data_IF_615729079627
#
_entry.id   IF_615729079627
#
_cell.length_a   1.000
_cell.length_b   1.000
_cell.length_c   1.000
_cell.angle_alpha   90.00
_cell.angle_beta   90.00
_cell.angle_gamma   90.00
#
_symmetry.space_group_name_H-M   'P 1'
#
loop_
_entity.id
_entity.type
_entity.pdbx_description
1 polymer ?
#
# COMPACT_ATOMS: atom_id res chain seq x y z
N UNK A 1 -3.27 -4.73 -7.09
CA UNK A 1 -2.20 -3.40 -8.09
C UNK A 1 -3.19 -3.31 -8.70
N UNK A 2 -4.32 -3.62 -9.17
CA UNK A 2 -5.84 -3.07 -9.69
C UNK A 2 -6.49 -1.90 -9.16
N UNK A 3 -6.37 -1.86 -7.84
CA UNK A 3 -6.57 -0.46 -7.67
C UNK A 3 -6.05 0.62 -8.02
N UNK A 4 -4.46 0.43 -8.04
CA UNK A 4 -3.77 1.70 -8.19
C UNK A 4 -3.94 1.94 -9.52
N UNK A 5 -4.56 1.29 -10.66
CA UNK A 5 -4.27 1.22 -12.11
C UNK A 5 -5.28 2.78 -12.28
N UNK A 6 -6.85 2.65 -11.95
CA UNK A 6 -8.05 3.41 -11.87
C UNK A 6 -7.34 4.80 -11.10
N UNK A 7 -6.61 4.65 -10.08
CA UNK A 7 -6.30 5.75 -9.22
C UNK A 7 -5.68 6.65 -9.42
N UNK A 8 -4.80 5.92 -10.71
CA UNK A 8 -3.70 7.03 -11.52
C UNK A 8 -4.25 7.78 -12.70
N UNK A 9 -5.32 6.56 -13.30
CA UNK A 9 -6.02 7.62 -14.34
C UNK A 9 -6.77 8.07 -14.02
N UNK A 10 -7.65 8.70 -12.45
CA UNK A 10 -8.32 9.32 -12.04
C UNK A 10 -7.69 11.08 -11.52
N UNK A 11 -6.62 10.54 -11.09
CA UNK A 11 -5.54 11.29 -10.25
C UNK A 11 -5.04 12.31 -11.22
N UNK A 12 -4.37 11.38 -12.12
CA UNK A 12 -3.20 11.78 -13.57
C UNK A 12 -3.87 13.17 -14.18
N UNK A 13 -5.38 13.05 -14.19
CA UNK A 13 -6.32 14.28 -14.98
C UNK A 13 -5.86 15.62 -14.10
N UNK A 14 -6.14 15.48 -13.08
CA UNK A 14 -6.10 16.74 -12.70
C UNK A 14 -4.49 17.07 -11.38
N UNK A 15 -4.10 16.37 -11.32
CA UNK A 15 -2.70 16.36 -10.24
C UNK A 15 -1.49 15.66 -11.06
N UNK A 16 0.03 16.19 -10.42
CA UNK A 16 0.90 15.86 -10.77
C UNK A 16 1.31 14.30 -10.14
N UNK A 17 1.16 13.20 -11.01
CA UNK A 17 1.10 11.57 -10.02
C UNK A 17 2.97 11.62 -10.16
N UNK A 18 3.62 11.11 -9.33
CA UNK A 18 4.27 10.04 -9.58
C UNK A 18 4.43 9.12 -9.17
N UNK A 19 4.92 7.72 -9.71
CA UNK A 19 4.43 6.16 -9.69
C UNK A 19 5.72 5.80 -8.93
N UNK A 20 5.31 4.80 -8.34
CA UNK A 20 6.47 3.90 -7.76
C UNK A 20 6.29 2.42 -7.66
N UNK A 21 6.54 1.80 -8.67
CA UNK A 21 6.39 0.34 -8.86
C UNK A 21 7.68 -0.51 -7.79
N UNK A 22 7.44 -1.54 -6.99
CA UNK A 22 8.50 -2.46 -6.45
C UNK A 22 8.42 -3.94 -6.76
N UNK A 23 8.74 -4.60 -7.33
CA UNK A 23 8.44 -6.06 -7.37
C UNK A 23 9.82 -6.90 -6.63
N UNK A 24 10.22 -8.02 -7.29
CA UNK A 24 11.95 -9.05 -6.26
C UNK A 24 12.26 -8.92 -7.78
N UNK A 25 11.75 -9.16 -8.81
CA UNK A 25 12.63 -9.28 -10.12
C UNK A 25 12.03 -8.66 -11.47
N UNK A 26 12.38 -9.06 -12.53
CA UNK A 26 12.16 -8.43 -13.97
C UNK A 26 10.47 -9.19 -14.21
N UNK A 27 10.47 -10.46 -13.48
CA UNK A 27 9.18 -11.16 -14.05
C UNK A 27 7.98 -10.87 -12.93
N UNK A 28 8.09 -10.45 -11.83
CA UNK A 28 7.15 -9.89 -10.83
C UNK A 28 6.76 -8.41 -11.48
N UNK A 29 7.33 -7.93 -12.53
CA UNK A 29 7.26 -6.24 -13.05
C UNK A 29 6.72 -6.61 -14.61
N UNK A 30 6.88 -7.43 -15.12
CA UNK A 30 5.25 -7.71 -16.19
C UNK A 30 4.62 -6.55 -16.32
N UNK A 31 3.70 -6.71 -15.08
CA UNK A 31 2.20 -6.48 -14.65
C UNK A 31 2.03 -4.72 -15.43
N UNK A 32 3.64 -4.43 -14.98
CA UNK A 32 3.69 -2.95 -15.56
C UNK A 32 3.24 -2.76 -17.10
N UNK A 33 3.15 -3.78 -17.71
CA UNK A 33 2.61 -3.30 -19.31
C UNK A 33 1.49 -3.34 -19.40
N UNK A 34 0.82 -3.54 -18.00
CA UNK A 34 -0.54 -3.32 -18.08
C UNK A 34 -1.45 -1.51 -17.88
N UNK A 35 0.24 -0.87 -17.62
CA UNK A 35 -0.62 0.32 -16.77
C UNK A 35 -0.41 1.20 -18.34
N UNK A 36 -1.17 2.32 -18.56
CA UNK A 36 -0.54 3.41 -19.04
C UNK A 36 -0.28 4.37 -17.99
N UNK A 37 1.04 4.97 -18.35
CA UNK A 37 1.46 5.67 -17.41
C UNK A 37 2.16 6.83 -18.57
N UNK A 38 1.99 7.03 -19.55
CA UNK A 38 1.96 8.26 -20.34
C UNK A 38 2.03 9.50 -19.90
N UNK A 39 3.06 10.80 -19.76
CA UNK A 39 3.36 11.79 -19.03
C UNK A 39 2.82 11.07 -17.87
N UNK A 40 3.10 10.65 -17.02
CA UNK A 40 2.97 10.13 -15.59
C UNK A 40 5.12 9.50 -15.14
N UNK A 41 5.51 10.64 -14.16
CA UNK A 41 7.00 10.18 -13.73
C UNK A 41 6.21 8.64 -12.70
N UNK A 42 7.09 7.96 -13.68
CA UNK A 42 7.27 6.68 -12.74
C UNK A 42 8.66 6.10 -12.49
N UNK A 43 8.50 4.97 -11.56
CA UNK A 43 9.99 4.56 -11.36
C UNK A 43 9.75 3.25 -10.94
N UNK A 44 10.53 2.20 -11.76
CA UNK A 44 10.55 0.86 -11.09
C UNK A 44 11.58 0.65 -10.24
N UNK A 45 11.14 -0.13 -8.85
CA UNK A 45 12.04 -0.69 -8.22
C UNK A 45 12.40 -2.39 -8.05
N UNK A 46 13.49 -2.85 -8.08
CA UNK A 46 13.77 -4.57 -7.86
C UNK A 46 14.34 -4.89 -7.04
N UNK A 47 14.31 -5.89 -6.18
CA UNK A 47 14.60 -6.34 -4.93
C UNK A 47 16.58 -6.39 -5.24
N UNK A 48 16.29 -7.81 -6.38
CA UNK A 48 17.64 -7.94 -7.30
C UNK A 48 18.26 -7.36 -8.12
N UNK A 49 17.79 -5.87 -8.82
CA UNK A 49 17.92 -5.06 -9.41
C UNK A 49 18.20 -5.32 -10.51
N UNK A 50 17.62 -6.49 -11.78
CA UNK A 50 17.21 -7.00 -12.49
C UNK A 50 16.42 -5.92 -13.54
N UNK A 51 16.01 -4.90 -13.10
CA UNK A 51 14.77 -3.85 -13.83
C UNK A 51 14.79 -2.77 -12.92
N UNK A 52 15.29 -1.71 -13.28
CA UNK A 52 15.08 0.01 -12.53
C UNK A 52 15.95 -0.34 -11.30
N UNK A 53 15.90 0.54 -10.19
CA UNK A 53 16.46 0.45 -9.17
C UNK A 53 16.34 -0.83 -8.43
N UNK A 54 17.94 -0.58 -8.12
CA UNK A 54 18.10 -1.82 -7.05
C UNK A 54 17.37 -1.31 -5.77
N UNK A 55 16.66 -2.12 -5.22
CA UNK A 55 16.44 -1.88 -3.91
C UNK A 55 14.63 -2.05 -3.92
N UNK A 56 14.17 -1.67 -2.31
CA UNK A 56 12.64 -1.14 -2.36
C UNK A 56 12.31 0.10 -2.59
N UNK A 57 10.61 0.01 -2.74
CA UNK A 57 10.36 1.25 -3.06
C UNK A 57 10.33 2.66 -1.78
N UNK A 58 10.90 2.18 -0.56
CA UNK A 58 11.30 3.22 0.09
C UNK A 58 12.72 3.75 -0.32
N UNK A 59 13.11 3.41 -0.45
CA UNK A 59 14.80 4.21 -1.16
C UNK A 59 14.40 5.10 -2.12
N UNK A 60 13.46 4.98 -2.85
CA UNK A 60 13.39 5.92 -3.99
C UNK A 60 11.97 7.14 -4.13
N UNK A 61 11.38 6.68 -2.66
CA UNK A 61 10.12 7.32 -2.19
C UNK A 61 10.77 8.42 -0.94
N UNK A 62 11.93 7.80 -0.21
CA UNK A 62 13.01 9.16 0.44
C UNK A 62 13.69 9.95 -0.40
N UNK A 63 14.02 9.20 -1.06
CA UNK A 63 14.55 10.12 -2.26
C UNK A 63 13.54 11.33 -3.44
N UNK A 64 12.66 10.66 -3.42
CA UNK A 64 11.61 11.80 -4.36
C UNK A 64 11.21 12.88 -2.91
N UNK A 65 11.33 12.30 -1.88
CA UNK A 65 10.15 13.05 -0.69
C UNK A 65 11.19 14.20 -0.18
N UNK A 66 12.94 13.88 -0.53
CA UNK A 66 13.37 15.16 0.04
C UNK A 66 13.31 16.12 -0.76
N UNK A 67 13.76 15.80 -2.35
CA UNK A 67 13.45 16.55 -3.27
C UNK A 67 12.55 17.64 -3.59
N UNK A 68 11.50 17.11 -3.38
CA UNK A 68 10.18 17.51 -3.18
C UNK A 68 8.76 17.29 -2.51
N UNK A 69 7.76 18.51 -2.53
CA UNK A 69 7.10 18.17 -0.88
C UNK A 69 5.59 17.44 -1.93
N UNK A 70 5.40 16.75 -1.29
CA UNK A 70 3.83 15.68 -1.40
C UNK A 70 2.83 16.16 -0.80
N UNK A 71 1.65 16.49 -1.50
CA UNK A 71 0.29 16.90 -0.46
C UNK A 71 -0.40 15.09 -0.12
N UNK A 72 -0.09 13.71 -1.05
CA UNK A 72 -0.88 12.40 -0.56
C UNK A 72 0.32 11.38 -0.79
N UNK A 73 0.28 10.58 0.08
CA UNK A 73 0.56 9.81 -0.51
C UNK A 73 -0.60 8.73 -0.22
N UNK A 74 -0.58 7.14 -1.43
CA UNK A 74 -1.31 6.21 -1.62
C UNK A 74 -0.21 4.70 -1.57
N UNK A 75 -0.74 3.91 -1.07
CA UNK A 75 0.21 2.54 -1.24
C UNK A 75 -1.18 1.21 -1.18
N UNK A 76 -0.52 0.45 -1.79
CA UNK A 76 -0.73 -1.21 -1.85
C UNK A 76 -0.26 -2.25 -2.57
N UNK A 77 -0.16 -3.31 -1.47
CA UNK A 77 0.88 -4.22 -1.51
C UNK A 77 1.08 -4.80 -0.42
N UNK A 78 2.23 -5.62 -0.11
CA UNK A 78 2.60 -6.21 1.24
C UNK A 78 2.54 -5.53 2.54
N UNK A 79 1.65 -6.21 3.21
CA UNK A 79 1.46 -5.45 4.38
C UNK A 79 3.12 -4.70 4.97
N UNK A 80 4.25 -5.27 5.03
CA UNK A 80 5.30 -4.63 5.66
C UNK A 80 5.62 -3.54 4.95
N UNK A 81 5.50 -3.58 3.41
CA UNK A 81 5.61 -2.27 2.61
C UNK A 81 5.09 -1.34 2.52
N UNK A 82 3.73 -1.36 2.69
CA UNK A 82 2.73 -0.35 3.31
C UNK A 82 3.19 -0.09 4.71
N UNK A 83 3.23 -0.65 5.80
CA UNK A 83 4.10 0.07 7.01
C UNK A 83 5.24 0.91 7.00
N UNK A 84 5.68 0.29 5.94
CA UNK A 84 7.24 1.44 5.83
C UNK A 84 7.01 2.44 4.83
N UNK A 85 5.74 2.26 4.17
CA UNK A 85 5.75 3.61 3.56
C UNK A 85 4.73 4.61 4.16
N UNK A 86 4.24 4.09 5.25
CA UNK A 86 3.35 5.09 6.00
C UNK A 86 3.98 5.67 7.03
N UNK A 87 5.12 5.05 7.66
CA UNK A 87 6.22 5.31 8.30
C UNK A 87 6.89 6.67 7.77
N UNK A 88 7.39 5.76 6.69
CA UNK A 88 8.38 7.38 5.75
C UNK A 88 7.25 8.33 5.39
N UNK A 89 6.28 8.40 4.76
CA UNK A 89 5.19 9.43 4.95
C UNK A 89 4.84 10.65 6.42
N UNK A 90 5.04 9.62 7.35
CA UNK A 90 4.71 10.60 8.43
C UNK A 90 5.94 11.35 8.77
N UNK A 91 7.09 10.97 8.48
CA UNK A 91 8.37 11.03 9.00
C UNK A 91 8.66 12.55 8.10
N UNK A 92 7.77 12.33 6.81
CA UNK A 92 8.02 13.85 5.65
C UNK A 92 6.76 14.92 6.07
N UNK A 93 5.78 14.27 7.38
CA UNK A 93 4.62 14.95 7.44
C UNK A 93 3.86 14.83 6.01
N UNK A 94 3.90 14.26 5.16
CA UNK A 94 2.61 13.62 4.20
C UNK A 94 1.70 13.18 4.79
N UNK A 95 0.31 13.45 4.72
CA UNK A 95 -0.64 12.29 4.79
C UNK A 95 -0.50 11.28 4.10
N UNK A 96 -1.26 9.28 4.31
CA UNK A 96 -0.57 8.45 3.69
C UNK A 96 -1.92 7.65 3.48
N UNK A 97 -2.81 7.23 2.62
CA UNK A 97 -3.69 5.98 2.42
C UNK A 97 -3.17 4.64 1.79
N UNK A 98 -4.23 4.18 3.24
CA UNK A 98 -3.59 2.33 2.64
C UNK A 98 -4.41 1.82 2.25
N UNK A 99 -4.00 1.32 0.98
CA UNK A 99 -5.32 -0.06 0.67
C UNK A 99 -4.99 -1.23 1.17
N UNK A 100 -5.79 -1.94 2.19
CA UNK A 100 -5.81 -2.84 2.53
C UNK A 100 -6.49 -4.25 2.09
N UNK A 101 -5.61 -5.44 1.50
CA UNK A 101 -6.18 -6.28 1.86
C UNK A 101 -6.46 -7.50 2.92
N UNK A 102 -7.56 -8.50 2.97
CA UNK A 102 -7.62 -9.10 4.23
C UNK A 102 -8.81 -10.18 3.43
N UNK A 103 -8.25 -11.27 4.02
CA UNK A 103 -9.05 -12.63 4.37
C UNK A 103 -10.57 -12.53 4.92
N UNK A 104 -11.13 -12.61 3.39
CA UNK A 104 -12.45 -12.73 3.32
C UNK A 104 -13.24 -13.65 3.60
N UNK A 105 -13.81 -14.32 4.52
CA UNK A 105 -14.69 -14.95 5.13
C UNK A 105 -16.14 -15.66 4.60
N UNK A 106 -17.01 -14.20 5.10
CA UNK A 106 -18.34 -14.19 4.60
C UNK A 106 -18.45 -12.92 3.56
N UNK A 107 -17.59 -11.94 3.63
CA UNK A 107 -17.86 -10.87 2.28
C UNK A 107 -19.25 -9.78 2.42
N UNK A 108 -20.57 -10.16 3.73
CA UNK A 108 -21.27 -9.70 3.85
C UNK A 108 -21.55 -9.04 5.16
N UNK A 109 -20.10 -9.14 6.59
CA UNK A 109 -20.14 -7.97 7.05
C UNK A 109 -20.37 -8.57 8.70
N UNK A 110 -20.58 -10.35 8.63
CA UNK A 110 -21.45 -10.92 9.25
C UNK A 110 -20.21 -11.45 10.30
N UNK A 111 -19.03 -12.02 9.55
CA UNK A 111 -17.78 -12.29 11.22
C UNK A 111 -17.03 -10.86 10.89
N UNK A 112 -15.49 -11.74 11.76
CA UNK A 112 -14.64 -10.63 12.40
C UNK A 112 -13.72 -11.13 11.27
N UNK A 113 -13.34 -12.11 10.47
CA UNK A 113 -12.39 -12.67 9.94
C UNK A 113 -11.21 -11.24 9.29
N UNK A 114 -12.13 -10.55 8.58
CA UNK A 114 -11.40 -9.05 8.03
C UNK A 114 -11.16 -7.86 8.88
N UNK A 115 -11.37 -8.17 10.35
CA UNK A 115 -11.35 -6.58 11.08
C UNK A 115 -10.02 -6.61 11.48
N UNK A 116 -9.68 -5.00 11.46
CA UNK A 116 -8.16 -4.43 12.16
C UNK A 116 -8.84 -3.41 13.04
N UNK A 117 -7.74 -3.46 13.53
CA UNK A 117 -7.64 -2.39 14.87
C UNK A 117 -7.41 -0.99 14.38
N UNK A 118 -8.18 -0.20 14.74
CA UNK A 118 -7.78 0.82 14.58
C UNK A 118 -8.13 2.03 15.70
N UNK A 119 -7.39 3.44 15.94
CA UNK A 119 -7.96 4.44 16.80
C UNK A 119 -9.27 4.20 17.10
N UNK A 120 -10.44 4.18 16.21
CA UNK A 120 -11.65 4.18 16.76
C UNK A 120 -11.92 3.25 17.10
N UNK A 121 -11.77 2.08 17.50
CA UNK A 121 -12.00 0.46 17.51
C UNK A 121 -12.20 -0.41 16.57
N UNK A 122 -12.47 -1.45 16.11
CA UNK A 122 -12.19 -2.55 15.21
C UNK A 122 -13.13 -2.07 14.40
N UNK A 123 -12.78 -1.77 12.77
CA UNK A 123 -13.22 -2.06 11.47
C UNK A 123 -13.07 -2.60 10.34
N UNK A 124 -13.96 -3.10 9.64
CA UNK A 124 -13.90 -4.09 8.98
C UNK A 124 -13.65 -3.90 7.42
N UNK A 125 -12.57 -4.61 6.94
CA UNK A 125 -11.91 -4.12 5.64
C UNK A 125 -13.01 -4.61 4.36
N UNK A 126 -13.63 -5.46 4.46
CA UNK A 126 -14.96 -5.25 3.97
C UNK A 126 -16.37 -4.60 3.38
N UNK A 127 -16.04 -3.83 4.45
CA UNK A 127 -17.30 -2.60 4.52
C UNK A 127 -16.82 -1.42 5.16
N UNK A 128 -15.92 -1.36 6.04
CA UNK A 128 -14.92 0.10 6.62
C UNK A 128 -14.01 0.58 5.52
N UNK A 129 -13.42 -0.19 5.07
CA UNK A 129 -12.62 0.12 4.19
C UNK A 129 -13.05 -0.77 2.42
N UNK A 130 -11.95 -0.26 1.37
CA UNK A 130 -10.63 -1.58 1.80
C UNK A 130 -9.94 0.00 2.15
N UNK A 131 -9.89 1.04 1.37
CA UNK A 131 -9.02 2.30 1.83
C UNK A 131 -8.72 2.96 3.45
N UNK A 132 -8.01 2.99 4.23
CA UNK A 132 -7.80 4.00 5.37
C UNK A 132 -6.64 4.85 5.44
N UNK A 133 -6.65 5.55 6.70
CA UNK A 133 -6.05 6.58 6.78
C UNK A 133 -4.88 5.74 7.68
N UNK A 134 -3.58 5.74 7.21
CA UNK A 134 -2.68 5.45 8.21
C UNK A 134 -2.13 5.80 9.15
N UNK A 135 -2.71 6.99 9.68
CA UNK A 135 -2.67 7.38 10.89
C UNK A 135 -3.71 6.75 11.97
N UNK A 136 -5.11 6.01 11.46
CA UNK A 136 -6.06 5.78 11.92
C UNK A 136 -5.79 4.45 12.23
N UNK A 137 -4.89 3.46 11.76
CA UNK A 137 -4.13 2.25 11.79
C UNK A 137 -3.43 2.47 13.05
N UNK A 138 -3.52 0.97 13.87
CA UNK A 138 -3.24 0.87 15.02
C UNK A 138 -2.18 -0.35 15.05
N UNK A 139 -2.66 -2.01 14.70
CA UNK A 139 -2.21 -2.97 13.89
C UNK A 139 -2.60 -3.05 12.47
N UNK A 140 -1.57 -3.56 11.67
CA UNK A 140 -1.63 -4.02 10.11
C UNK A 140 -2.54 -5.59 9.95
N UNK A 141 -1.87 -6.27 11.35
CA UNK A 141 -2.32 -7.61 11.37
C UNK A 141 -3.54 -7.90 11.59
N UNK A 142 -4.38 -8.57 10.29
CA UNK A 142 -5.63 -8.76 10.83
C UNK A 142 -6.00 -9.63 12.62
N UNK A 143 -6.94 -9.56 12.89
CA UNK A 143 -7.34 -10.20 14.33
C UNK A 143 -7.16 -11.56 14.62
N UNK A 144 -7.69 -12.37 13.55
CA UNK A 144 -7.73 -13.38 13.06
C UNK A 144 -6.37 -14.34 13.23
N UNK A 145 -5.19 -13.40 12.75
CA UNK A 145 -4.21 -14.18 12.36
C UNK A 145 -2.92 -14.34 13.78
N UNK A 146 -3.63 -13.20 14.96
CA UNK A 146 -2.96 -13.67 15.85
C UNK A 146 -3.36 -14.73 17.53
N UNK A 147 -4.69 -15.26 16.70
CA UNK A 147 -4.71 -16.25 17.65
C UNK A 147 -4.34 -18.02 17.71
N UNK A 148 -3.42 -18.09 16.69
CA UNK A 148 -2.66 -19.35 15.85
C UNK A 148 -1.46 -20.12 17.29
N UNK A 149 -1.70 -19.57 18.77
CA UNK A 149 -1.32 -20.02 19.99
C UNK A 149 -1.76 -20.89 20.93
N UNK A 150 -3.05 -21.19 20.47
CA UNK A 150 -4.26 -21.27 21.49
C UNK A 150 -4.86 -22.99 21.53
N UNK A 151 -3.85 -23.83 20.58
CA UNK A 151 -3.90 -25.27 20.45
C UNK A 151 -2.44 -26.09 20.64
N UNK A 152 -2.06 -26.11 21.58
CA UNK A 152 -1.09 -26.41 22.29
C UNK A 152 -1.61 -27.55 23.12
N UNK A 153 -1.87 -28.87 23.04
CA UNK A 153 -1.84 -29.74 23.88
C UNK A 153 -3.11 -30.55 23.65
#
# INVERSE_FOLDING_TARGET
MAPMKLLIEVLSKNNKVTFIAGGRNREAMEIMSNFNLDGIENYITTDDGSVGIHGNVIVKMEELMKAKKYDMVFTCGPQKMMEAVAKTAKKFETKCEISLEARMACGVKACVGCSIKTKFGMKKVCHDGPVFDSETIVDFDPVVEKTETCCGN
#
